data_IF_331537198687
#
_entry.id   IF_331537198687
#
_cell.length_a   1.000
_cell.length_b   1.000
_cell.length_c   1.000
_cell.angle_alpha   90.00
_cell.angle_beta   90.00
_cell.angle_gamma   90.00
#
_symmetry.space_group_name_H-M   'P 1'
#
loop_
_entity.id
_entity.type
_entity.pdbx_description
1 polymer ?
#
# COMPACT_ATOMS: atom_id res chain seq x y z
N UNK A 1 6.11 -23.01 48.66
CA UNK A 1 6.53 -22.70 47.14
C UNK A 1 5.51 -23.12 45.74
N UNK A 2 4.82 -22.32 45.26
CA UNK A 2 3.96 -22.60 44.24
C UNK A 2 4.38 -21.61 43.15
N UNK A 3 5.08 -22.76 42.07
CA UNK A 3 5.58 -22.62 40.70
C UNK A 3 4.03 -21.89 40.01
N UNK A 4 4.26 -20.19 39.91
CA UNK A 4 3.28 -19.39 38.96
C UNK A 4 3.38 -19.78 37.71
N UNK A 5 2.46 -20.71 36.85
CA UNK A 5 2.41 -20.99 35.92
C UNK A 5 2.45 -19.70 34.70
N UNK A 6 3.30 -19.77 33.91
CA UNK A 6 3.56 -19.18 32.86
C UNK A 6 2.49 -19.08 31.98
N UNK A 7 1.17 -18.43 32.06
CA UNK A 7 0.20 -18.20 31.23
C UNK A 7 0.69 -16.89 30.81
N UNK A 8 0.86 -16.30 29.82
CA UNK A 8 0.06 -15.41 28.85
C UNK A 8 -0.80 -14.13 29.44
N UNK A 9 0.70 -13.40 29.84
CA UNK A 9 -0.19 -11.79 29.98
C UNK A 9 -0.32 -11.03 28.56
N UNK A 10 -1.28 -11.42 27.86
CA UNK A 10 -2.08 -10.34 26.78
C UNK A 10 -2.82 -9.53 27.94
N UNK A 11 -2.52 -8.35 28.07
CA UNK A 11 -3.44 -7.25 28.31
C UNK A 11 -5.06 -7.23 27.99
N UNK A 12 -5.90 -6.71 28.76
CA UNK A 12 -6.87 -6.51 28.11
C UNK A 12 -7.00 -5.32 27.58
N UNK A 13 -6.23 -4.35 27.56
CA UNK A 13 -5.72 -3.08 26.50
C UNK A 13 -5.43 -3.71 24.86
N UNK A 14 -4.23 -5.01 25.10
CA UNK A 14 -4.18 -5.49 23.82
C UNK A 14 -5.51 -6.07 22.81
N UNK A 15 -6.12 -7.16 23.96
CA UNK A 15 -7.46 -7.40 23.48
C UNK A 15 -8.57 -6.63 23.41
N UNK A 16 -8.81 -5.87 24.02
CA UNK A 16 -9.89 -4.54 23.69
C UNK A 16 -8.88 -3.56 22.34
N UNK A 17 -7.80 -3.35 22.06
CA UNK A 17 -7.30 -2.22 21.11
C UNK A 17 -6.84 -3.47 19.66
N UNK A 18 -7.21 -5.24 19.80
CA UNK A 18 -7.62 -6.09 19.05
C UNK A 18 -9.03 -6.18 18.32
N UNK A 19 -9.81 -5.91 19.27
CA UNK A 19 -11.61 -5.69 19.61
C UNK A 19 -12.08 -4.44 18.81
N UNK A 20 -11.29 -3.48 19.24
CA UNK A 20 -11.84 -2.01 18.44
C UNK A 20 -10.80 -2.19 17.31
N UNK A 21 -10.33 -2.24 17.06
CA UNK A 21 -9.50 -2.86 15.40
C UNK A 21 -10.31 -3.87 14.41
N UNK A 22 -10.38 -5.17 15.14
CA UNK A 22 -11.99 -5.64 14.41
C UNK A 22 -12.89 -4.91 14.00
N UNK A 23 -13.28 -4.11 14.84
CA UNK A 23 -14.98 -3.26 14.74
C UNK A 23 -14.55 -2.43 13.93
N UNK A 24 -13.37 -1.42 14.04
CA UNK A 24 -12.74 -0.92 12.82
C UNK A 24 -12.86 -1.43 11.85
N UNK A 25 -12.46 -2.55 11.91
CA UNK A 25 -12.22 -3.43 11.04
C UNK A 25 -13.53 -4.33 10.48
N UNK A 26 -14.91 -3.30 10.89
CA UNK A 26 -16.01 -4.23 9.89
C UNK A 26 -16.76 -3.01 8.95
N UNK A 27 -16.44 -1.83 9.32
CA UNK A 27 -17.24 -1.06 8.13
C UNK A 27 -17.06 0.15 7.41
N UNK A 28 -15.73 -0.29 7.24
CA UNK A 28 -14.98 -0.54 5.39
C UNK A 28 -13.62 -1.51 5.26
N UNK A 29 -13.61 -2.95 5.61
CA UNK A 29 -12.13 -3.76 5.82
C UNK A 29 -12.55 -5.15 5.24
N UNK A 30 -13.93 -5.01 4.31
CA UNK A 30 -13.73 -6.81 3.78
C UNK A 30 -12.49 -6.79 2.73
N UNK A 31 -11.87 -5.71 2.19
CA UNK A 31 -10.70 -5.22 1.38
C UNK A 31 -9.59 -5.14 1.97
N UNK A 32 -9.52 -4.46 3.06
CA UNK A 32 -8.24 -4.52 3.59
C UNK A 32 -7.53 -5.98 4.29
N UNK A 33 -8.60 -6.55 4.54
CA UNK A 33 -8.04 -8.03 5.19
C UNK A 33 -7.58 -9.00 3.68
N UNK A 34 -8.30 -8.43 3.12
CA UNK A 34 -7.84 -9.31 1.62
C UNK A 34 -6.77 -8.95 1.22
N UNK A 35 -6.18 -7.68 1.15
CA UNK A 35 -5.13 -7.44 0.47
C UNK A 35 -4.14 -6.38 1.85
N UNK A 36 -4.22 -7.54 2.72
CA UNK A 36 -3.25 -6.96 3.82
C UNK A 36 -1.83 -7.87 3.54
N UNK A 37 -1.69 -8.10 2.51
CA UNK A 37 -0.43 -8.49 2.38
C UNK A 37 0.25 -7.47 1.01
N UNK A 38 -0.45 -6.85 0.61
CA UNK A 38 -0.35 -5.95 -0.52
C UNK A 38 0.94 -4.89 0.06
N UNK A 39 1.74 -4.51 -0.79
CA UNK A 39 3.19 -4.07 -0.24
C UNK A 39 3.33 -2.32 -1.05
N UNK A 40 3.76 -1.60 -0.14
CA UNK A 40 4.12 -0.25 -0.39
C UNK A 40 4.85 0.18 -1.88
N UNK A 41 4.22 0.78 -2.64
CA UNK A 41 4.91 1.09 -4.07
C UNK A 41 5.31 2.82 -4.64
N UNK A 42 4.15 3.31 -3.99
CA UNK A 42 4.49 4.38 -3.98
C UNK A 42 3.62 5.95 -3.35
N UNK A 43 3.97 6.73 -2.70
CA UNK A 43 3.57 8.04 -2.00
C UNK A 43 3.71 9.13 -2.49
N UNK A 44 2.70 10.25 -2.94
CA UNK A 44 2.09 11.40 -3.16
C UNK A 44 0.57 11.54 -3.27
N UNK A 45 0.36 12.44 -1.99
CA UNK A 45 -0.80 12.47 -1.08
C UNK A 45 -1.50 11.29 -0.66
N UNK A 46 -1.50 10.25 -1.47
CA UNK A 46 -2.05 8.78 -0.92
C UNK A 46 -1.01 7.71 -0.87
N UNK A 47 -1.21 6.65 -0.02
CA UNK A 47 0.07 5.76 -0.05
C UNK A 47 -1.03 4.52 -1.65
N UNK A 48 0.01 4.02 -1.94
CA UNK A 48 -0.17 3.39 -2.97
C UNK A 48 0.22 1.79 -2.91
N UNK A 49 -0.55 0.86 -2.67
CA UNK A 49 0.13 -0.53 -2.64
C UNK A 49 -0.21 -1.00 -4.01
N UNK A 50 0.72 -2.45 -3.71
CA UNK A 50 0.27 -3.51 -5.22
C UNK A 50 -0.07 -4.85 -4.76
N UNK A 51 -0.69 -5.54 -4.74
CA UNK A 51 -0.72 -7.08 -5.09
C UNK A 51 0.04 -7.82 -5.76
N UNK A 52 1.22 -6.75 -6.61
CA UNK A 52 2.21 -7.87 -7.50
C UNK A 52 3.45 -7.62 -6.64
N UNK A 53 4.21 -8.39 -7.32
CA UNK A 53 5.73 -8.33 -7.01
C UNK A 53 6.30 -6.72 -7.26
N UNK A 54 6.95 -6.12 -6.17
CA UNK A 54 7.41 -4.66 -6.41
C UNK A 54 8.12 -4.40 -7.48
N UNK A 55 8.95 -5.62 -7.77
CA UNK A 55 10.07 -5.38 -9.01
C UNK A 55 9.69 -5.47 -10.46
N UNK A 56 7.91 -5.84 -10.31
CA UNK A 56 7.12 -5.70 -11.88
C UNK A 56 5.77 -4.75 -11.46
N UNK A 57 6.17 -4.29 -10.37
CA UNK A 57 5.34 -2.82 -10.78
C UNK A 57 5.99 -1.42 -11.03
N UNK A 58 4.96 -0.90 -12.00
CA UNK A 58 5.61 0.22 -12.97
C UNK A 58 4.81 1.48 -12.58
N UNK A 59 5.13 2.75 -13.33
CA UNK A 59 4.25 3.53 -13.18
C UNK A 59 4.70 4.87 -14.32
N UNK A 60 4.19 5.61 -14.25
CA UNK A 60 5.11 7.01 -15.43
C UNK A 60 6.29 7.51 -15.17
N UNK A 61 7.02 7.64 -15.48
CA UNK A 61 8.48 8.33 -15.79
C UNK A 61 8.91 8.26 -14.06
N UNK A 62 8.76 6.81 -13.25
CA UNK A 62 9.12 5.96 -12.26
C UNK A 62 10.76 6.06 -12.14
N UNK A 63 11.99 6.26 -13.35
CA UNK A 63 13.15 5.95 -13.41
C UNK A 63 13.59 7.31 -13.37
N UNK A 64 12.80 8.38 -13.13
CA UNK A 64 13.09 9.89 -13.98
C UNK A 64 12.89 10.39 -12.01
N UNK A 65 14.08 11.44 -11.49
CA UNK A 65 14.25 12.10 -10.77
C UNK A 65 14.00 13.57 -10.79
N UNK A 66 13.44 14.17 -10.06
CA UNK A 66 13.16 14.26 -8.68
C UNK A 66 11.46 13.34 -9.25
N UNK A 67 11.41 12.38 -8.13
CA UNK A 67 9.86 11.80 -8.63
C UNK A 67 8.44 13.12 -8.42
N UNK A 68 8.40 13.71 -7.53
CA UNK A 68 7.40 14.55 -7.11
C UNK A 68 7.27 15.37 -8.27
N UNK A 69 8.24 15.45 -9.50
CA UNK A 69 7.68 16.38 -10.94
C UNK A 69 7.39 15.52 -11.67
N UNK A 70 7.86 14.43 -11.87
CA UNK A 70 7.64 13.21 -13.43
C UNK A 70 7.28 12.32 -13.16
N UNK A 71 6.68 11.64 -11.95
CA UNK A 71 6.73 10.35 -11.61
C UNK A 71 5.19 10.60 -11.32
N UNK A 72 4.42 9.52 -12.29
CA UNK A 72 2.74 9.38 -12.23
C UNK A 72 2.37 7.99 -11.05
N UNK A 73 1.06 7.86 -10.67
CA UNK A 73 1.00 6.96 -10.05
C UNK A 73 1.02 5.49 -10.71
N UNK A 74 1.31 4.47 -9.71
CA UNK A 74 1.19 2.74 -9.79
C UNK A 74 0.13 2.96 -11.31
N UNK A 75 0.77 1.95 -12.45
CA UNK A 75 -0.36 1.73 -13.22
C UNK A 75 -0.96 0.48 -12.51
N UNK A 76 -2.53 0.06 -13.11
CA UNK A 76 -3.29 -0.45 -13.01
C UNK A 76 -3.51 -1.99 -14.01
N UNK A 77 -3.84 -3.13 -13.79
CA UNK A 77 -4.56 -3.74 -15.04
C UNK A 77 -5.03 -3.08 -16.05
N UNK A 78 -4.64 -3.58 -17.17
CA UNK A 78 -5.09 -3.36 -18.38
C UNK A 78 -6.57 -3.15 -18.36
N UNK A 79 -7.18 -1.96 -18.41
CA UNK A 79 -8.28 -1.71 -18.57
C UNK A 79 -9.45 -2.30 -19.47
N UNK A 80 -8.78 -3.27 -20.54
CA UNK A 80 -9.69 -3.89 -21.85
C UNK A 80 -10.49 -4.84 -20.88
N UNK A 81 -10.48 -5.65 -19.91
CA UNK A 81 -10.77 -6.58 -19.35
C UNK A 81 -11.88 -5.96 -17.87
N UNK A 82 -11.91 -4.89 -17.46
CA UNK A 82 -12.69 -4.37 -15.95
C UNK A 82 -14.13 -4.51 -16.93
N UNK A 83 -14.54 -4.86 -15.72
CA UNK A 83 -16.75 -5.31 -15.73
C UNK A 83 -17.11 -4.45 -17.27
N UNK A 84 -17.19 -3.07 -17.11
CA UNK A 84 -17.73 -2.02 -18.06
C UNK A 84 -17.33 -2.70 -19.38
N UNK A 85 -15.96 -2.66 -19.47
CA UNK A 85 -15.30 -3.16 -21.33
C UNK A 85 -15.68 -4.37 -21.55
N UNK A 86 -15.50 -5.24 -20.35
CA UNK A 86 -16.15 -7.17 -20.63
C UNK A 86 -17.47 -7.02 -20.88
N UNK A 87 -18.01 -6.04 -20.47
CA UNK A 87 -19.91 -6.11 -21.12
C UNK A 87 -19.98 -5.95 -22.14
N UNK A 88 -19.32 -4.34 -22.88
CA UNK A 88 -18.97 -4.27 -24.15
C UNK A 88 -19.09 -5.35 -25.49
N UNK A 89 -17.66 -6.07 -24.59
CA UNK A 89 -17.57 -7.13 -25.63
C UNK A 89 -18.62 -8.00 -25.84
N UNK A 90 -19.63 -8.47 -24.82
CA UNK A 90 -20.20 -9.59 -24.80
C UNK A 90 -19.78 -10.63 -23.75
N UNK A 91 -19.28 -10.72 -22.89
CA UNK A 91 -18.34 -11.15 -22.03
C UNK A 91 -16.88 -11.80 -22.25
N UNK A 92 -16.70 -11.32 -23.26
CA UNK A 92 -15.77 -11.97 -24.00
C UNK A 92 -13.73 -11.24 -23.96
N UNK A 93 -13.10 -11.85 -23.03
CA UNK A 93 -11.98 -11.58 -22.77
C UNK A 93 -11.17 -10.79 -24.04
N UNK A 94 -10.15 -10.10 -23.90
CA UNK A 94 -9.38 -9.34 -24.42
C UNK A 94 -7.95 -10.55 -24.64
N UNK A 95 -7.56 -10.23 -25.48
CA UNK A 95 -6.57 -11.52 -26.08
C UNK A 95 -5.26 -10.71 -26.17
N UNK A 96 -5.26 -9.56 -26.24
CA UNK A 96 -3.63 -8.82 -26.60
C UNK A 96 -2.81 -9.32 -24.95
N UNK A 97 -1.38 -9.03 -25.48
CA UNK A 97 -0.67 -9.54 -24.48
C UNK A 97 -0.83 -8.82 -23.18
N UNK A 98 -0.97 -7.49 -23.20
CA UNK A 98 -1.00 -6.45 -21.84
C UNK A 98 -1.92 -7.35 -21.11
N UNK A 99 -3.85 -7.63 -21.24
CA UNK A 99 -4.36 -8.52 -20.73
C UNK A 99 -4.10 -9.34 -20.58
N UNK A 100 -3.40 -10.16 -20.88
CA UNK A 100 -3.15 -11.77 -20.87
C UNK A 100 -2.12 -11.94 -19.83
N UNK A 101 -0.92 -10.87 -19.35
CA UNK A 101 -0.20 -10.60 -18.54
C UNK A 101 -0.55 -9.85 -16.97
N UNK A 102 -2.39 -9.20 -17.20
CA UNK A 102 -2.96 -8.60 -16.32
C UNK A 102 -4.52 -9.50 -15.69
N UNK A 103 -4.99 -10.56 -16.49
CA UNK A 103 -5.58 -11.53 -16.05
C UNK A 103 -6.31 -12.31 -16.42
N UNK A 104 -6.58 -13.22 -15.51
CA UNK A 104 -6.87 -14.74 -15.17
C UNK A 104 -8.18 -14.85 -16.42
N UNK A 105 -8.26 -16.02 -16.43
CA UNK A 105 -8.85 -16.60 -17.89
C UNK A 105 -10.15 -16.54 -16.95
N UNK A 106 -10.78 -16.68 -16.12
CA UNK A 106 -12.03 -16.32 -15.57
C UNK A 106 -12.24 -14.95 -15.07
N UNK A 107 -11.92 -14.07 -15.91
CA UNK A 107 -11.72 -12.47 -15.54
C UNK A 107 -11.36 -11.52 -14.07
N UNK A 108 -11.05 -12.43 -13.52
CA UNK A 108 -10.16 -11.89 -12.37
C UNK A 108 -8.83 -11.15 -12.78
N UNK A 109 -8.38 -10.35 -12.11
CA UNK A 109 -7.68 -9.77 -12.12
C UNK A 109 -6.45 -10.20 -11.60
N UNK A 110 -5.22 -10.55 -11.62
CA UNK A 110 -3.55 -11.00 -11.47
C UNK A 110 -3.33 -10.44 -10.29
N UNK A 111 -3.48 -9.21 -10.51
CA UNK A 111 -2.85 -8.08 -9.18
C UNK A 111 -3.90 -7.04 -9.10
N UNK A 112 -3.41 -5.82 -8.49
CA UNK A 112 -3.95 -4.69 -8.24
C UNK A 112 -4.26 -3.81 -6.89
N UNK A 113 -4.45 -2.67 -7.25
CA UNK A 113 -3.37 -1.65 -6.72
C UNK A 113 -4.79 -0.97 -5.47
N UNK A 114 -3.94 -1.10 -3.76
CA UNK A 114 -5.34 -0.14 -3.05
C UNK A 114 -4.21 1.00 -2.40
N UNK A 115 -5.16 2.07 -2.66
CA UNK A 115 -4.71 3.37 -2.29
C UNK A 115 -5.90 3.44 -0.70
N UNK A 116 -4.66 4.25 0.46
CA UNK A 116 -4.84 4.50 1.46
C UNK A 116 -4.54 6.11 1.61
N UNK A 117 -5.56 6.65 2.18
CA UNK A 117 -5.47 8.20 3.07
C UNK A 117 -4.97 7.88 4.21
N UNK A 118 -4.46 8.67 4.78
CA UNK A 118 -4.13 8.64 6.08
C UNK A 118 -3.38 10.00 7.15
N UNK A 119 -3.22 9.98 7.72
CA UNK A 119 -2.81 11.56 8.66
C UNK A 119 -1.30 10.56 9.39
N UNK A 120 -0.43 11.57 9.84
CA UNK A 120 0.67 11.03 10.91
C UNK A 120 1.97 12.46 11.06
N UNK A 121 2.70 12.33 11.60
CA UNK A 121 3.66 13.10 11.44
C UNK A 121 4.90 12.64 10.80
N UNK A 122 4.59 12.25 9.33
CA UNK A 122 5.56 11.97 8.27
C UNK A 122 6.29 12.78 7.48
N UNK A 123 7.06 12.79 6.86
CA UNK A 123 7.43 13.61 5.83
C UNK A 123 8.37 12.22 4.47
N UNK A 124 7.81 12.63 3.29
CA UNK A 124 8.37 12.28 2.26
C UNK A 124 9.76 12.24 1.61
N UNK A 125 10.36 12.14 0.72
CA UNK A 125 11.55 12.45 0.29
C UNK A 125 11.42 13.93 -0.39
N UNK A 126 10.12 14.32 -0.81
CA UNK A 126 9.78 15.58 -1.27
C UNK A 126 10.18 16.70 -0.18
N UNK A 127 9.88 15.99 0.96
CA UNK A 127 9.63 16.33 2.12
C UNK A 127 10.72 17.35 3.05
N UNK A 128 11.91 16.08 2.60
CA UNK A 128 13.06 16.24 3.17
C UNK A 128 14.00 17.03 2.83
N UNK A 129 13.93 16.83 1.22
CA UNK A 129 14.92 17.47 0.27
C UNK A 129 14.82 18.59 -0.44
N UNK A 130 14.29 19.82 0.04
CA UNK A 130 14.14 20.66 -0.31
C UNK A 130 15.25 21.34 -1.42
N UNK A 131 15.04 22.35 -2.56
CA UNK A 131 13.42 22.24 -3.26
C UNK A 131 13.07 20.95 -3.91
N UNK A 132 13.72 20.06 -4.39
CA UNK A 132 13.61 18.58 -4.58
C UNK A 132 14.16 17.73 -4.18
N UNK A 133 13.65 16.71 -4.31
CA UNK A 133 14.04 15.04 -4.01
C UNK A 133 15.11 14.60 -4.99
N UNK A 134 16.51 14.10 -4.96
CA UNK A 134 17.17 13.46 -5.60
C UNK A 134 16.99 11.82 -6.17
N UNK A 135 15.64 11.47 -5.80
CA UNK A 135 15.15 10.23 -6.20
C UNK A 135 14.26 9.81 -7.23
N UNK A 136 14.26 8.98 -8.17
CA UNK A 136 13.21 8.66 -8.89
C UNK A 136 12.49 7.46 -8.10
N UNK A 137 11.45 7.11 -8.04
CA UNK A 137 10.03 6.09 -7.74
C UNK A 137 11.34 5.31 -7.52
N UNK A 138 11.77 4.64 -8.77
CA UNK A 138 12.30 3.15 -9.01
C UNK A 138 13.38 3.05 -8.36
N UNK A 139 14.54 4.24 -7.76
CA UNK A 139 15.62 4.32 -6.80
C UNK A 139 14.79 4.16 -4.96
N UNK A 140 13.83 4.86 -4.85
CA UNK A 140 13.09 4.46 -3.49
C UNK A 140 12.55 2.87 -3.42
N UNK A 141 12.11 3.19 -4.41
CA UNK A 141 11.73 0.99 -4.32
C UNK A 141 12.53 0.03 -4.19
N UNK A 142 13.65 0.13 -4.58
CA UNK A 142 15.18 0.16 -4.53
C UNK A 142 15.76 0.47 -3.53
N UNK A 143 14.92 0.75 -2.24
CA UNK A 143 15.49 0.92 -0.44
C UNK A 143 16.99 2.16 -0.63
N UNK A 144 16.68 3.10 -1.41
CA UNK A 144 17.50 3.95 -1.50
C UNK A 144 17.32 5.10 -0.30
N UNK A 145 15.78 5.02 -0.50
CA UNK A 145 15.13 6.00 0.50
C UNK A 145 13.87 5.68 1.44
N UNK A 146 13.15 5.78 2.18
CA UNK A 146 11.98 5.23 2.57
C UNK A 146 10.64 6.27 2.15
N UNK A 147 9.97 6.00 1.73
CA UNK A 147 8.92 6.57 1.32
C UNK A 147 8.02 7.54 2.37
N UNK A 148 8.16 7.28 3.74
CA UNK A 148 7.73 8.01 4.96
C UNK A 148 8.75 7.58 5.94
N UNK A 149 8.98 8.96 6.41
CA UNK A 149 10.01 9.16 7.94
C UNK A 149 9.58 9.98 8.78
N UNK A 150 9.45 9.33 9.80
CA UNK A 150 8.56 10.10 11.09
C UNK A 150 9.34 11.24 11.58
N UNK A 151 8.99 12.70 11.52
CA UNK A 151 9.54 13.49 11.86
C UNK A 151 9.94 13.96 12.79
N UNK A 152 10.03 13.09 14.17
CA UNK A 152 10.75 13.34 15.68
C UNK A 152 11.41 12.36 15.94
N UNK A 153 11.08 11.21 14.88
CA UNK A 153 11.81 9.74 15.29
C UNK A 153 12.85 9.26 14.32
N UNK A 154 14.10 9.03 14.06
CA UNK A 154 14.04 7.96 12.73
C UNK A 154 14.53 7.13 12.85
N UNK A 155 13.87 6.28 13.87
CA UNK A 155 13.29 4.94 13.99
C UNK A 155 11.86 4.15 13.42
N UNK A 156 11.43 5.03 12.95
CA UNK A 156 10.19 4.51 12.14
C UNK A 156 10.47 5.29 10.79
N UNK A 157 10.60 4.20 9.91
CA UNK A 157 11.06 4.47 8.38
C UNK A 157 9.83 3.77 7.93
N UNK A 158 9.03 4.15 7.71
CA UNK A 158 8.11 2.81 6.18
C UNK A 158 8.78 3.26 4.71
N UNK A 159 9.18 1.99 4.54
CA UNK A 159 9.92 1.51 3.28
C UNK A 159 9.23 1.45 1.64
N UNK A 160 9.98 0.96 0.58
CA UNK A 160 8.85 0.57 -0.15
C UNK A 160 9.01 -0.71 0.13
N UNK A 161 7.63 -1.38 -0.10
CA UNK A 161 7.31 -3.13 0.18
C UNK A 161 7.09 -3.23 1.68
N UNK A 162 7.00 -2.59 2.13
CA UNK A 162 5.64 -2.33 3.41
C UNK A 162 4.67 -3.04 3.33
N UNK A 163 3.99 -4.10 4.12
CA UNK A 163 2.86 -4.47 3.59
C UNK A 163 1.68 -3.67 4.10
N UNK A 164 0.34 -3.65 3.50
CA UNK A 164 -0.91 -2.66 4.11
C UNK A 164 -0.89 -3.02 5.51
N UNK A 165 -0.72 -3.71 6.22
CA UNK A 165 -0.81 -4.42 7.73
C UNK A 165 0.13 -3.32 8.46
N UNK A 166 1.30 -3.65 7.91
CA UNK A 166 2.38 -2.99 8.47
C UNK A 166 2.34 -1.83 8.70
N UNK A 167 1.85 -1.02 7.51
CA UNK A 167 2.02 0.37 7.18
C UNK A 167 0.59 0.44 8.13
N UNK A 168 -0.56 0.05 8.29
CA UNK A 168 -1.24 0.52 8.91
C UNK A 168 -0.98 0.44 10.96
N UNK A 169 -0.23 -0.36 11.16
CA UNK A 169 0.23 -0.43 12.07
C UNK A 169 1.48 0.72 12.57
N UNK A 170 2.49 0.67 12.03
CA UNK A 170 3.26 1.54 11.79
C UNK A 170 2.79 3.04 11.77
N UNK A 171 1.59 3.51 11.22
CA UNK A 171 0.66 4.41 11.24
C UNK A 171 -0.09 5.02 12.58
N UNK A 172 -0.45 3.84 12.84
CA UNK A 172 -1.26 3.93 14.25
C UNK A 172 -0.14 3.93 15.41
N UNK A 173 1.27 3.57 15.35
CA UNK A 173 1.96 3.11 16.64
C UNK A 173 2.86 4.83 16.30
N UNK A 174 2.79 5.51 15.23
CA UNK A 174 3.13 6.90 15.28
C UNK A 174 1.93 7.91 15.28
N UNK A 175 1.22 7.70 15.94
CA UNK A 175 -0.15 8.83 16.54
C UNK A 175 -0.93 8.90 15.03
N UNK A 176 -0.71 8.52 14.14
CA UNK A 176 -1.58 9.12 12.95
C UNK A 176 -2.46 8.05 12.86
N UNK A 177 -3.67 8.44 11.84
CA UNK A 177 -4.68 7.42 11.48
C UNK A 177 -4.89 6.98 9.95
N UNK A 178 -5.89 6.41 9.69
CA UNK A 178 -6.01 5.77 8.49
C UNK A 178 -7.62 5.95 8.22
N UNK A 179 -7.54 6.66 7.03
CA UNK A 179 -8.79 7.00 7.26
C UNK A 179 -10.01 6.60 5.94
N UNK A 180 -9.07 6.67 4.51
CA UNK A 180 -9.76 5.55 3.71
C UNK A 180 -8.94 4.33 3.11
N UNK A 181 -9.59 3.32 2.85
CA UNK A 181 -8.72 1.82 1.86
C UNK A 181 -9.72 1.78 0.68
N UNK A 182 -9.25 1.94 -0.43
CA UNK A 182 -10.27 1.44 -1.55
C UNK A 182 -9.25 0.71 -2.65
N UNK A 183 -10.01 -0.07 -3.12
CA UNK A 183 -9.30 -0.97 -4.42
C UNK A 183 -9.54 -0.30 -6.03
N UNK A 184 -8.49 -0.46 -6.77
CA UNK A 184 -8.72 0.14 -7.95
C UNK A 184 -8.39 -0.17 -8.88
#
# INVERSE_FOLDING_TARGET
MKIRSIKNFISDAFLNWLTKLKEIAMKGRKNAIKFADAVLCYVEGWAYFTTQELTKQRGDAWSRAPYEHNAGGPYKPCWHNESEHLKKRGGKMCQERCCKEDWNSDGTPKWQIVEVTYDGPFQTPEDLFPPNSHFSVESINAGRAPWLTHTKTESILINAGTTLKDFVKLIGESGGEIHQVRVV
#
